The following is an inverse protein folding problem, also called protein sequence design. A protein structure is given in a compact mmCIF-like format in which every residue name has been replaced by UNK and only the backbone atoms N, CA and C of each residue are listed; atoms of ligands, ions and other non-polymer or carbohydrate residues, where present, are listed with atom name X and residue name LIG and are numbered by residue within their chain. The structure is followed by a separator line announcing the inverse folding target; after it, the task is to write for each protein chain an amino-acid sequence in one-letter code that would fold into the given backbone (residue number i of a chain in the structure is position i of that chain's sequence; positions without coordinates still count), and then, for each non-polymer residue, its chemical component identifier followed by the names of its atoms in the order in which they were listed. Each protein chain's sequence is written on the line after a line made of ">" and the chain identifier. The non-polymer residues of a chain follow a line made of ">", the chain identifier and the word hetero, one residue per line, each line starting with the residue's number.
data_IF_709496063198
#
_entry.id   IF_709496063198
#
_cell.length_a   1.000
_cell.length_b   1.000
_cell.length_c   1.000
_cell.angle_alpha   90.00
_cell.angle_beta   90.00
_cell.angle_gamma   90.00
#
_symmetry.space_group_name_H-M   'P 1'
#
loop_
_entity.id
_entity.type
_entity.pdbx_description
1 polymer ?
#
# COMPACT_ATOMS: atom_id res chain seq x y z
N UNK A 1 -14.73 12.29 -6.71
CA UNK A 1 -15.97 10.87 -7.28
C UNK A 1 -15.40 9.67 -6.10
N UNK A 2 -16.32 9.43 -5.07
CA UNK A 2 -15.72 7.93 -4.50
C UNK A 2 -15.29 7.09 -5.38
N UNK A 3 -14.73 6.01 -5.16
CA UNK A 3 -13.79 4.95 -6.41
C UNK A 3 -15.41 4.11 -5.94
N UNK A 4 -15.68 3.68 -6.91
CA UNK A 4 -16.62 2.59 -7.09
C UNK A 4 -16.35 1.33 -7.59
N UNK A 5 -15.84 -0.25 -6.88
CA UNK A 5 -15.96 -1.61 -7.40
C UNK A 5 -16.99 -2.09 -7.59
N UNK A 6 -17.18 -2.25 -9.16
CA UNK A 6 -18.51 -2.88 -9.72
C UNK A 6 -17.95 -4.52 -10.05
N UNK A 7 -18.58 -5.17 -9.10
CA UNK A 7 -18.02 -6.76 -9.48
C UNK A 7 -16.91 -7.45 -8.19
N UNK A 8 -15.79 -6.62 -7.58
CA UNK A 8 -15.09 -7.19 -6.80
C UNK A 8 -13.93 -8.41 -7.34
N UNK A 9 -13.76 -8.82 -6.83
CA UNK A 9 -12.93 -9.76 -6.72
C UNK A 9 -12.90 -10.67 -8.40
N UNK A 10 -13.42 -10.74 -8.30
CA UNK A 10 -14.52 -11.98 -9.86
C UNK A 10 -13.86 -10.96 -11.27
N UNK A 11 -14.55 -9.48 -10.81
CA UNK A 11 -14.41 -8.59 -12.16
C UNK A 11 -12.76 -8.22 -12.47
N UNK A 12 -11.96 -8.52 -11.36
CA UNK A 12 -10.27 -8.16 -11.46
C UNK A 12 -9.79 -9.43 -11.86
N UNK A 13 -9.86 -10.66 -12.11
CA UNK A 13 -9.91 -11.80 -12.16
C UNK A 13 -9.83 -11.90 -13.71
N UNK A 14 -10.97 -11.21 -13.97
CA UNK A 14 -11.46 -10.92 -15.57
C UNK A 14 -10.92 -10.31 -16.67
N UNK A 15 -10.61 -9.33 -15.66
CA UNK A 15 -9.68 -7.93 -16.29
C UNK A 15 -8.23 -8.76 -16.43
N UNK A 16 -7.43 -9.34 -15.54
CA UNK A 16 -6.32 -9.69 -15.81
C UNK A 16 -6.31 -10.82 -16.77
N UNK A 17 -7.00 -12.09 -16.73
CA UNK A 17 -7.29 -13.11 -17.90
C UNK A 17 -7.55 -12.51 -19.07
N UNK A 18 -8.32 -11.87 -19.08
CA UNK A 18 -8.82 -10.83 -20.97
C UNK A 18 -7.04 -10.11 -21.56
N UNK A 19 -6.91 -9.70 -20.13
CA UNK A 19 -5.02 -8.84 -20.64
C UNK A 19 -4.40 -9.68 -21.01
N UNK A 20 -4.20 -10.68 -19.93
CA UNK A 20 -3.00 -11.89 -20.68
C UNK A 20 -3.63 -12.72 -21.49
N UNK A 21 -4.56 -13.14 -21.81
CA UNK A 21 -4.76 -13.52 -23.07
C UNK A 21 -4.02 -12.94 -24.47
N UNK A 22 -4.53 -11.61 -24.28
CA UNK A 22 -4.16 -10.38 -25.34
C UNK A 22 -2.81 -9.87 -25.68
N UNK A 23 -1.90 -10.16 -24.44
CA UNK A 23 -0.49 -9.84 -24.82
C UNK A 23 0.85 -10.59 -24.35
N UNK A 24 -0.24 -11.83 -23.98
CA UNK A 24 0.93 -12.97 -23.97
C UNK A 24 0.01 -14.34 -24.16
N UNK A 25 -0.23 -14.77 -25.22
CA UNK A 25 -0.82 -15.49 -25.65
C UNK A 25 -0.54 -16.93 -25.58
N UNK A 26 1.28 -17.13 -25.44
CA UNK A 26 1.88 -18.29 -24.75
C UNK A 26 2.33 -17.90 -23.39
N UNK A 27 1.54 -17.63 -22.53
CA UNK A 27 1.98 -17.51 -21.24
C UNK A 27 2.70 -19.02 -20.61
N UNK A 28 2.24 -20.34 -20.82
CA UNK A 28 3.53 -20.88 -20.35
C UNK A 28 4.66 -21.24 -20.77
N UNK A 29 5.07 -20.42 -21.70
CA UNK A 29 6.36 -20.07 -21.85
C UNK A 29 6.76 -18.96 -21.47
N UNK A 30 6.41 -17.87 -21.15
CA UNK A 30 6.77 -16.32 -21.11
C UNK A 30 7.12 -15.72 -19.74
N UNK A 31 6.50 -16.82 -18.65
CA UNK A 31 6.77 -16.82 -17.59
C UNK A 31 8.32 -18.17 -16.80
N UNK A 32 8.79 -17.56 -15.68
CA UNK A 32 9.51 -18.00 -15.05
C UNK A 32 8.71 -18.80 -13.95
N UNK A 33 8.92 -19.80 -13.27
CA UNK A 33 8.42 -20.53 -12.10
C UNK A 33 8.19 -19.05 -10.77
N UNK A 34 9.24 -18.26 -10.11
CA UNK A 34 8.97 -17.61 -9.75
C UNK A 34 7.95 -16.09 -9.95
N UNK A 35 7.58 -15.89 -11.36
CA UNK A 35 6.81 -15.26 -11.44
C UNK A 35 5.16 -15.73 -11.22
N UNK A 36 5.14 -17.20 -11.86
CA UNK A 36 4.05 -17.46 -11.56
C UNK A 36 3.31 -18.10 -10.24
N UNK A 37 4.32 -17.66 -9.34
CA UNK A 37 4.25 -17.65 -8.00
C UNK A 37 3.55 -16.76 -7.73
N UNK A 38 4.11 -15.98 -7.98
CA UNK A 38 3.91 -14.22 -7.74
C UNK A 38 1.91 -14.44 -7.98
N UNK A 39 2.45 -14.54 -9.40
CA UNK A 39 0.51 -14.58 -10.31
C UNK A 39 -0.47 -15.20 -9.51
N UNK A 40 -0.20 -16.46 -9.33
CA UNK A 40 -1.07 -17.01 -8.39
C UNK A 40 -1.59 -16.75 -7.17
N UNK A 41 -0.79 -16.02 -6.39
CA UNK A 41 -0.46 -15.33 -5.06
C UNK A 41 -1.60 -14.47 -5.36
N UNK A 42 -1.38 -13.09 -6.41
CA UNK A 42 -2.42 -12.22 -6.31
C UNK A 42 -3.68 -12.23 -6.96
N UNK A 43 -3.17 -13.91 -7.82
CA UNK A 43 -4.80 -14.15 -8.65
C UNK A 43 -6.24 -14.40 -7.47
N UNK A 44 -5.17 -14.64 -6.40
CA UNK A 44 -6.07 -15.25 -5.45
C UNK A 44 -6.45 -14.17 -4.23
N UNK A 45 -5.91 -13.33 -4.02
CA UNK A 45 -5.69 -12.16 -3.17
C UNK A 45 -6.95 -11.29 -2.95
N UNK A 46 -8.09 -11.51 -2.13
CA UNK A 46 -9.11 -10.73 -2.70
C UNK A 46 -8.55 -9.84 -1.77
N UNK A 47 -8.56 -8.61 -2.21
CA UNK A 47 -8.49 -7.21 -1.65
C UNK A 47 -9.58 -6.22 -2.02
N UNK A 48 -10.81 -6.51 -2.50
CA UNK A 48 -11.63 -6.18 -2.77
C UNK A 48 -12.44 -5.42 -1.34
N UNK A 49 -12.28 -5.62 -0.10
CA UNK A 49 -12.96 -4.98 0.75
C UNK A 49 -12.21 -3.50 0.98
N UNK A 50 -10.99 -3.85 0.83
CA UNK A 50 -9.95 -2.26 0.79
C UNK A 50 -10.96 -1.03 -0.24
N UNK A 51 -11.59 -1.38 -0.97
CA UNK A 51 -12.51 -0.04 -1.73
C UNK A 51 -13.76 0.17 -1.14
N UNK A 52 -14.02 -0.47 0.26
CA UNK A 52 -14.61 -0.15 0.81
C UNK A 52 -14.18 0.78 1.91
N UNK A 53 -13.35 0.02 2.83
CA UNK A 53 -12.73 0.51 3.95
C UNK A 53 -12.13 1.89 3.80
N UNK A 54 -11.72 2.22 2.76
CA UNK A 54 -11.27 3.40 2.31
C UNK A 54 -12.16 4.56 1.50
N UNK A 55 -12.99 3.76 1.17
CA UNK A 55 -14.17 5.11 0.69
C UNK A 55 -14.08 6.52 0.82
N UNK A 56 -14.52 6.38 2.67
CA UNK A 56 -14.50 7.60 3.35
C UNK A 56 -13.65 8.54 3.19
N UNK A 57 -12.49 8.36 2.77
CA UNK A 57 -10.66 8.60 2.49
C UNK A 57 -10.92 9.42 0.94
N UNK A 58 -12.36 9.21 0.33
CA UNK A 58 -12.10 9.69 -0.82
C UNK A 58 -13.12 10.97 -0.84
N UNK A 59 -13.46 12.15 -1.61
CA UNK A 59 -14.02 13.38 -2.26
C UNK A 59 -15.24 12.70 -2.88
N UNK A 60 -16.41 13.32 -2.64
CA UNK A 60 -17.62 13.03 -3.37
C UNK A 60 -17.08 13.88 -4.77
N UNK A 61 -16.22 14.70 -4.76
CA UNK A 61 -16.39 15.74 -5.99
C UNK A 61 -15.04 15.31 -6.85
N UNK A 62 -15.11 15.60 -8.15
CA UNK A 62 -13.89 15.01 -8.45
C UNK A 62 -13.39 14.59 -9.61
N UNK A 63 -12.48 14.17 -10.37
CA UNK A 63 -12.46 12.70 -11.29
C UNK A 63 -12.73 11.49 -10.83
N UNK A 64 -13.02 10.89 -11.28
CA UNK A 64 -13.02 9.09 -10.70
C UNK A 64 -11.81 8.55 -10.35
N UNK A 65 -11.58 8.20 -9.52
CA UNK A 65 -10.41 7.81 -8.62
C UNK A 65 -10.06 6.17 -8.87
N UNK A 66 -8.91 6.07 -9.19
CA UNK A 66 -8.35 4.39 -8.69
C UNK A 66 -8.48 3.72 -7.87
N UNK A 67 -9.39 2.76 -7.74
CA UNK A 67 -9.76 1.85 -7.17
C UNK A 67 -8.51 1.22 -6.04
N UNK A 68 -8.88 1.29 -4.98
CA UNK A 68 -7.61 1.18 -3.65
C UNK A 68 -7.06 -0.17 -3.46
N UNK A 69 -8.27 -1.17 -4.12
CA UNK A 69 -7.70 -2.12 -3.93
C UNK A 69 -6.37 -2.45 -4.95
N UNK A 70 -6.99 -2.14 -6.02
CA UNK A 70 -5.43 -2.04 -7.40
C UNK A 70 -4.82 -0.94 -7.05
N UNK A 71 -4.55 -0.18 -6.28
CA UNK A 71 -3.40 0.82 -6.05
C UNK A 71 -2.70 0.04 -4.75
N UNK A 72 -3.22 -0.30 -3.97
CA UNK A 72 -2.78 -1.60 -2.77
C UNK A 72 -1.80 -2.96 -3.33
N UNK A 73 -2.80 -3.33 -4.41
CA UNK A 73 -2.33 -4.77 -5.38
C UNK A 73 -0.84 -4.58 -5.46
N UNK A 74 -0.80 -3.19 -6.17
CA UNK A 74 0.39 -2.54 -6.89
C UNK A 74 1.34 -2.50 -6.14
N UNK A 75 1.21 -1.63 -5.34
CA UNK A 75 1.78 -1.29 -4.38
C UNK A 75 3.26 -2.74 -3.30
N UNK A 76 1.92 -4.00 -3.04
CA UNK A 76 2.77 -4.89 -2.85
C UNK A 76 3.29 -5.56 -3.58
N UNK A 77 2.77 -5.65 -5.33
CA UNK A 77 3.57 -6.11 -6.10
C UNK A 77 5.07 -5.57 -6.83
N UNK A 78 5.18 -4.09 -6.07
CA UNK A 78 6.64 -3.69 -6.25
C UNK A 78 7.39 -3.77 -5.18
N UNK A 79 7.16 -4.54 -4.00
CA UNK A 79 7.55 -4.99 -2.97
C UNK A 79 8.06 -6.00 -3.06
N UNK A 80 7.30 -7.33 -4.03
CA UNK A 80 7.27 -8.86 -4.37
C UNK A 80 8.34 -8.83 -5.38
N UNK A 81 8.41 -7.65 -5.95
CA UNK A 81 9.45 -7.46 -7.62
C UNK A 81 10.34 -6.58 -7.18
N UNK A 82 10.60 -6.45 -5.68
CA UNK A 82 11.93 -5.31 -4.98
C UNK A 82 12.38 -4.37 -5.83
N UNK A 83 11.08 -3.51 -6.11
CA UNK A 83 11.33 -2.25 -6.97
C UNK A 83 11.72 -1.13 -5.53
N UNK A 84 13.14 -0.61 -5.97
CA UNK A 84 13.04 0.18 -4.55
C UNK A 84 12.58 1.04 -4.05
N UNK A 85 11.81 2.09 -5.09
CA UNK A 85 10.56 3.36 -5.52
C UNK A 85 9.81 3.45 -6.20
N UNK A 86 8.89 3.98 -5.85
CA UNK A 86 7.60 4.39 -6.44
C UNK A 86 7.64 4.87 -7.81
N UNK A 87 9.16 5.64 -7.81
CA UNK A 87 9.11 6.19 -8.55
C UNK A 87 9.72 5.35 -10.10
N UNK A 88 10.36 4.48 -9.47
CA UNK A 88 10.73 3.13 -10.02
C UNK A 88 9.88 2.85 -10.69
N UNK A 89 9.16 2.44 -9.49
CA UNK A 89 7.83 1.14 -10.44
C UNK A 89 6.71 2.19 -10.66
N UNK A 90 5.97 3.30 -10.89
CA UNK A 90 5.75 4.01 -11.98
C UNK A 90 5.89 3.93 -13.31
N UNK A 91 7.65 3.96 -13.20
CA UNK A 91 7.99 3.97 -15.17
C UNK A 91 8.18 2.11 -15.37
N UNK A 92 8.69 1.19 -13.92
CA UNK A 92 8.39 -0.41 -14.55
C UNK A 92 7.29 -0.78 -15.34
N UNK A 93 5.39 0.10 -14.09
CA UNK A 93 4.58 0.08 -14.71
C UNK A 93 4.39 0.53 -16.76
N UNK A 94 4.69 0.95 -16.73
CA UNK A 94 4.55 1.78 -18.38
C UNK A 94 5.45 1.09 -19.68
N UNK A 95 6.77 -0.14 -18.69
CA UNK A 95 7.46 -0.75 -19.39
C UNK A 95 7.10 -2.45 -19.46
N UNK A 96 6.44 -2.69 -18.61
CA UNK A 96 6.25 -3.99 -18.50
C UNK A 96 4.54 -4.35 -17.99
N UNK A 97 4.36 -4.55 -19.25
CA UNK A 97 2.39 -4.97 -19.53
C UNK A 97 2.02 -6.03 -17.99
N UNK A 98 3.21 -7.24 -18.10
CA UNK A 98 2.80 -7.95 -16.70
C UNK A 98 2.61 -7.17 -15.30
N UNK A 99 3.10 -6.14 -14.91
CA UNK A 99 3.19 -5.66 -13.96
C UNK A 99 1.46 -4.31 -13.86
N UNK A 100 1.21 -4.31 -14.91
CA UNK A 100 0.23 -3.26 -15.13
C UNK A 100 -1.17 -4.23 -14.95
N UNK A 101 -0.85 -5.21 -15.69
CA UNK A 101 -1.75 -6.44 -15.84
C UNK A 101 -2.41 -7.27 -13.96
N UNK A 102 -1.14 -7.54 -13.27
CA UNK A 102 -1.20 -8.22 -12.35
C UNK A 102 -1.97 -6.34 -11.24
N UNK A 103 -1.43 -5.59 -11.44
CA UNK A 103 -1.93 -5.01 -10.34
C UNK A 103 -3.03 -4.62 -10.47
N UNK A 104 -3.98 -4.99 -11.62
CA UNK A 104 -5.56 -4.65 -12.24
C UNK A 104 -5.51 -3.38 -12.74
N UNK A 105 -4.33 -2.62 -13.89
CA UNK A 105 -4.38 -1.86 -14.44
C UNK A 105 -4.64 -2.36 -16.05
N UNK A 106 -5.38 -0.95 -17.15
CA UNK A 106 -5.27 -1.30 -18.27
C UNK A 106 -3.62 -1.10 -18.52
N UNK A 107 -3.55 -1.86 -19.74
CA UNK A 107 -2.49 -1.76 -20.25
C UNK A 107 -2.04 -0.26 -21.40
N UNK A 108 -1.10 0.14 -20.67
CA UNK A 108 -1.31 1.76 -21.42
C UNK A 108 -2.15 2.96 -20.32
N UNK A 109 -2.78 2.47 -19.43
CA UNK A 109 -3.88 3.50 -18.60
C UNK A 109 -3.46 2.99 -16.84
N UNK A 110 -2.04 3.41 -16.96
CA UNK A 110 -0.90 2.92 -15.29
C UNK A 110 -0.84 4.20 -14.59
N UNK A 111 -1.12 4.29 -13.73
CA UNK A 111 -0.99 5.41 -12.36
C UNK A 111 0.40 5.81 -12.34
N UNK A 112 0.85 7.74 -12.22
CA UNK A 112 1.63 8.13 -12.14
C UNK A 112 1.90 8.03 -10.83
N UNK A 113 3.20 8.34 -10.37
CA UNK A 113 3.95 8.33 -9.48
C UNK A 113 3.16 9.42 -8.16
N UNK A 114 2.89 10.36 -8.61
CA UNK A 114 1.56 11.42 -7.83
C UNK A 114 0.43 10.33 -7.48
N UNK A 115 0.14 9.34 -8.47
CA UNK A 115 -1.39 8.95 -7.58
C UNK A 115 -1.03 7.83 -6.39
N UNK A 116 0.74 7.17 -6.30
CA UNK A 116 1.00 6.70 -5.81
C UNK A 116 0.92 7.28 -4.10
N UNK A 117 1.49 8.18 -4.46
CA UNK A 117 1.91 9.27 -3.21
C UNK A 117 0.60 9.75 -2.75
N UNK A 118 -0.76 10.01 -3.55
CA UNK A 118 -1.98 10.60 -3.18
C UNK A 118 -2.77 9.20 -2.56
N UNK A 119 -2.62 7.97 -2.90
CA UNK A 119 -3.44 6.86 -2.13
C UNK A 119 -2.40 6.48 -1.43
N UNK A 120 -0.98 6.60 -0.98
CA UNK A 120 -0.04 6.03 0.40
C UNK A 120 -0.82 7.43 1.32
N UNK A 121 -1.12 8.42 1.32
CA UNK A 121 -1.48 9.77 1.85
C UNK A 121 -2.76 9.25 2.49
N UNK A 122 -3.81 8.72 1.51
CA UNK A 122 -5.10 8.27 1.99
C UNK A 122 -5.20 7.15 2.76
N UNK A 123 -3.97 6.25 2.54
CA UNK A 123 -3.66 4.63 3.38
C UNK A 123 -3.25 5.22 4.51
N UNK A 124 -2.79 6.32 5.53
CA UNK A 124 -2.45 6.33 6.40
C UNK A 124 -3.01 7.53 6.93
N UNK A 125 -4.36 7.88 6.21
CA UNK A 125 -5.11 9.07 6.70
C UNK A 125 -4.97 9.37 8.06
N UNK A 126 -4.55 10.57 9.06
CA UNK A 126 -5.11 10.56 10.45
C UNK A 126 -5.42 11.85 10.53
N UNK A 127 -6.77 12.48 10.85
CA UNK A 127 -6.63 13.91 10.96
C UNK A 127 -5.81 14.59 11.97
N UNK A 128 -5.27 14.05 12.52
CA UNK A 128 -4.20 14.49 13.66
C UNK A 128 -2.69 14.55 13.42
N UNK A 129 -2.26 13.49 12.39
CA UNK A 129 -1.12 13.56 12.02
C UNK A 129 -1.14 13.87 10.43
N UNK A 130 -0.63 14.84 9.98
CA UNK A 130 -0.23 15.78 8.74
C UNK A 130 1.08 14.75 8.45
N UNK A 131 0.83 14.14 7.94
CA UNK A 131 1.75 12.58 6.74
C UNK A 131 2.96 13.18 7.12
N UNK A 132 3.27 13.78 8.28
CA UNK A 132 4.94 13.39 8.90
C UNK A 132 4.73 12.00 9.17
N UNK A 133 6.03 11.14 8.71
CA UNK A 133 6.37 10.08 8.72
C UNK A 133 6.31 9.80 10.51
N UNK A 134 6.17 8.65 11.07
CA UNK A 134 6.27 8.85 12.78
C UNK A 134 7.00 7.87 12.72
N UNK A 135 8.11 7.99 12.29
CA UNK A 135 9.70 7.91 12.30
C UNK A 135 10.48 9.03 12.26
N UNK A 136 10.36 10.06 11.81
CA UNK A 136 10.79 11.42 11.69
C UNK A 136 9.77 12.32 11.89
N UNK A 137 9.22 12.80 13.13
CA UNK A 137 9.04 13.58 13.28
C UNK A 137 8.72 15.20 12.56
N UNK A 138 8.16 15.79 12.31
CA UNK A 138 8.31 17.10 11.63
C UNK A 138 9.39 18.07 12.12
N UNK A 139 10.60 18.12 11.43
CA UNK A 139 12.17 19.43 12.12
C UNK A 139 10.57 20.54 12.39
N UNK A 140 10.76 21.07 13.64
CA UNK A 140 9.92 22.14 13.90
C UNK A 140 11.32 23.23 13.12
N UNK A 141 10.50 23.92 12.44
CA UNK A 141 11.39 24.58 11.60
C UNK A 141 11.92 26.00 12.48
N UNK A 142 13.22 26.57 13.03
CA UNK A 142 13.15 27.42 14.22
C UNK A 142 12.53 28.72 13.28
N UNK A 143 11.98 29.20 14.47
CA UNK A 143 10.88 29.90 14.36
C UNK A 143 10.91 31.68 14.38
N UNK A 144 12.45 31.94 14.55
CA UNK A 144 13.20 33.28 14.05
C UNK A 144 14.73 32.77 13.59
N UNK A 145 15.14 33.34 12.59
CA UNK A 145 16.33 33.60 12.36
C UNK A 145 17.46 33.93 13.42
N UNK A 146 18.37 32.71 13.58
CA UNK A 146 19.28 32.84 14.71
C UNK A 146 20.58 34.14 14.46
N UNK A 147 20.31 35.33 15.09
CA UNK A 147 21.76 35.70 14.94
C UNK A 147 22.41 34.76 14.90
N UNK A 148 23.00 35.93 13.79
CA UNK A 148 24.25 35.75 13.42
C UNK A 148 25.35 34.94 14.70
N UNK A 149 26.03 34.24 14.96
CA UNK A 149 27.18 33.32 16.12
C UNK A 149 26.04 32.64 17.65
N UNK A 150 25.09 32.65 17.19
CA UNK A 150 24.50 31.62 17.95
C UNK A 150 24.44 30.21 17.97
N UNK A 151 24.95 29.21 18.79
CA UNK A 151 25.16 27.86 17.90
C UNK A 151 23.72 27.79 18.39
N UNK A 152 23.00 26.75 17.16
CA UNK A 152 21.99 26.12 17.66
C UNK A 152 22.36 24.91 18.42
N UNK A 153 20.65 24.35 19.26
CA UNK A 153 20.75 23.13 20.36
C UNK A 153 21.25 22.28 19.67
N UNK A 154 21.73 21.41 20.08
CA UNK A 154 22.18 20.03 19.58
C UNK A 154 20.84 19.13 19.32
N UNK A 155 20.03 19.12 17.81
CA UNK A 155 19.00 18.41 17.65
C UNK A 155 19.33 16.66 18.31
N UNK A 156 18.39 16.24 19.90
CA UNK A 156 18.70 14.90 20.25
C UNK A 156 18.17 14.63 18.69
N UNK A 157 18.68 13.43 18.62
CA UNK A 157 18.61 12.59 17.49
C UNK A 157 17.82 11.10 18.21
N UNK A 158 16.76 11.20 17.91
CA UNK A 158 16.00 9.74 18.59
C UNK A 158 16.63 8.61 18.21
N UNK A 159 16.89 8.41 18.85
CA UNK A 159 17.81 6.81 18.85
C UNK A 159 16.44 5.66 18.66
N UNK A 160 16.81 4.43 17.54
CA UNK A 160 16.07 3.12 17.45
C UNK A 160 15.53 2.56 19.37
N UNK A 161 16.42 2.77 20.17
CA UNK A 161 15.78 2.65 21.68
C UNK A 161 14.45 3.13 21.59
N UNK A 162 14.62 4.67 21.50
CA UNK A 162 13.62 5.92 21.93
C UNK A 162 12.51 5.64 21.30
N UNK A 163 12.91 5.14 20.00
CA UNK A 163 11.64 4.16 18.94
C UNK A 163 10.61 3.60 19.91
N UNK A 164 11.33 2.45 19.91
CA UNK A 164 11.11 1.20 20.59
C UNK A 164 10.37 1.49 21.93
N UNK A 165 10.88 2.18 22.70
CA UNK A 165 10.44 2.30 24.10
C UNK A 165 9.21 3.56 24.32
N UNK A 166 9.08 4.07 23.05
CA UNK A 166 7.86 4.98 22.02
C UNK A 166 6.80 3.92 21.73
N UNK A 167 6.72 2.85 21.22
CA UNK A 167 5.95 2.15 21.06
C UNK A 167 5.56 0.98 22.06
N UNK A 168 6.34 0.36 23.19
CA UNK A 168 6.12 -0.06 24.23
C UNK A 168 5.14 0.56 25.39
N UNK A 169 5.39 2.22 25.15
CA UNK A 169 4.38 2.98 26.16
C UNK A 169 3.20 3.40 25.26
N UNK A 170 3.22 4.03 24.53
CA UNK A 170 2.05 4.50 23.66
C UNK A 170 1.85 3.49 22.65
N UNK A 171 0.93 1.94 21.96
CA UNK A 171 1.51 1.35 21.03
C UNK A 171 0.28 2.32 20.34
N UNK A 172 0.20 1.83 19.04
CA UNK A 172 -0.33 2.47 17.58
C UNK A 172 -1.70 1.95 17.98
N UNK A 173 -2.59 2.83 18.21
CA UNK A 173 -3.95 3.33 18.43
C UNK A 173 -4.65 3.32 16.80
N UNK A 174 -6.03 2.66 16.84
CA UNK A 174 -6.83 2.74 15.51
C UNK A 174 -6.84 4.01 15.34
N UNK A 175 -6.80 5.44 16.04
CA UNK A 175 -6.85 6.61 15.50
C UNK A 175 -5.60 6.91 15.08
N UNK A 176 -4.31 6.47 14.97
CA UNK A 176 -2.90 6.88 14.15
C UNK A 176 -2.90 6.17 12.76
N UNK A 177 -1.92 6.36 12.17
CA UNK A 177 -2.13 6.25 10.80
C UNK A 177 -1.22 4.41 10.73
N UNK A 178 -0.41 4.39 11.68
CA UNK A 178 -0.20 3.00 11.88
C UNK A 178 -1.06 1.91 12.17
N UNK A 179 -1.93 2.32 13.43
CA UNK A 179 -3.23 1.61 13.51
C UNK A 179 -4.43 1.44 12.62
N UNK A 180 -4.44 2.98 11.91
CA UNK A 180 -5.51 2.53 10.87
C UNK A 180 -4.59 1.06 9.45
N UNK A 181 -3.82 1.38 9.81
CA UNK A 181 -3.02 0.19 8.74
C UNK A 181 -2.57 -1.35 8.91
N UNK A 182 -2.98 -1.14 10.23
CA UNK A 182 -2.96 -2.48 10.81
C UNK A 182 -4.48 -2.82 11.23
N UNK A 183 -5.19 -2.10 11.40
CA UNK A 183 -6.74 -2.55 11.04
C UNK A 183 -7.13 -2.82 9.81
N UNK A 184 -6.69 -1.92 9.38
CA UNK A 184 -6.95 -3.14 7.60
C UNK A 184 -5.93 -3.76 7.32
N UNK A 185 -4.72 -4.36 7.88
CA UNK A 185 -4.10 -5.77 6.99
C UNK A 185 -4.87 -7.00 8.23
N UNK A 186 -5.37 -6.17 9.64
CA UNK A 186 -5.67 -7.38 10.44
C UNK A 186 -7.36 -7.68 9.63
N UNK A 187 -8.26 -6.30 8.98
CA UNK A 187 -9.22 -7.20 8.53
C UNK A 187 -9.68 -7.80 7.38
N UNK A 188 -8.38 -7.48 6.12
CA UNK A 188 -7.90 -8.06 5.02
C UNK A 188 -7.16 -9.18 5.30
N UNK A 189 -6.47 -9.60 6.13
CA UNK A 189 -5.51 -10.39 5.76
C UNK A 189 -5.96 -11.42 7.21
N UNK A 190 -5.62 -11.19 8.26
CA UNK A 190 -5.42 -12.00 9.42
C UNK A 190 -6.95 -12.37 9.26
N UNK A 191 -8.23 -11.86 10.09
CA UNK A 191 -9.50 -12.18 10.27
C UNK A 191 -10.20 -13.54 9.43
N UNK A 192 -9.96 -12.81 7.44
CA UNK A 192 -9.87 -14.00 6.82
C UNK A 192 -9.22 -15.61 6.86
N UNK A 193 -7.43 -15.12 7.39
CA UNK A 193 -6.96 -16.09 7.46
C UNK A 193 -7.51 -17.28 8.30
N UNK A 194 -7.69 -16.46 9.83
CA UNK A 194 -8.19 -16.86 10.69
C UNK A 194 -10.08 -18.06 10.67
N UNK A 195 -10.52 -17.38 9.81
CA UNK A 195 -11.90 -17.93 8.92
C UNK A 195 -12.06 -18.89 8.64
N UNK A 196 -11.42 -18.82 7.12
CA UNK A 196 -10.79 -20.25 7.05
C UNK A 196 -10.23 -21.11 6.94
N UNK A 197 -9.39 -20.92 8.08
CA UNK A 197 -8.47 -22.15 9.48
C UNK A 197 -7.56 -21.90 8.48
N UNK A 198 -6.48 -20.90 8.01
CA UNK A 198 -5.55 -21.08 7.97
C UNK A 198 -4.40 -20.76 8.84
N UNK A 199 -4.88 -19.80 9.52
CA UNK A 199 -4.18 -19.73 11.05
C UNK A 199 -4.86 -20.05 11.85
N UNK A 200 -4.33 -21.00 12.77
CA UNK A 200 -4.36 -21.53 14.23
C UNK A 200 -4.41 -20.42 15.49
N UNK A 201 -5.13 -19.67 15.69
CA UNK A 201 -4.73 -18.55 16.88
C UNK A 201 -3.99 -19.33 18.12
N UNK A 202 -4.88 -20.48 18.42
CA UNK A 202 -4.51 -21.30 20.02
C UNK A 202 -3.25 -21.94 19.72
N UNK A 203 -3.08 -22.18 18.68
CA UNK A 203 -1.32 -22.79 18.65
C UNK A 203 0.09 -21.82 18.06
N UNK A 204 -0.43 -20.68 18.06
CA UNK A 204 0.53 -20.06 17.22
C UNK A 204 1.84 -19.71 18.19
N UNK A 205 2.97 -20.55 18.24
CA UNK A 205 4.02 -20.54 18.81
C UNK A 205 5.00 -19.66 17.89
N UNK A 206 5.72 -18.64 18.51
CA UNK A 206 6.42 -17.51 17.85
C UNK A 206 7.92 -18.10 18.20
N UNK A 207 8.34 -19.03 17.37
CA UNK A 207 9.50 -19.41 17.53
C UNK A 207 10.36 -18.41 17.31
#
# INVERSE_FOLDING_TARGET
>A
MKPVNIGGHPAYQNRVLTQLRKYYPDADTAFDFATWEIMEQFWNLDLSPVDQAMQDRYSVFGPQPRLPSDMLRSYLLSMMFKVPSLTSWASSLKQNYLYAILSGFLVGDTPGVGTFYDFTSRLWFSEKYNLSNPLHPPKENPKKPQKKGEKADPVENMTVYDLLARFEIDPPQDSTPAGSLCAIFKSLLLDQAVERGLIDLENLTVS
#
